data_IF_501625182308
#
_entry.id   IF_501625182308
#
_cell.length_a   1.000
_cell.length_b   1.000
_cell.length_c   1.000
_cell.angle_alpha   90.00
_cell.angle_beta   90.00
_cell.angle_gamma   90.00
#
_symmetry.space_group_name_H-M   'P 1'
#
loop_
_entity.id
_entity.type
_entity.pdbx_description
1 polymer ?
#
# COMPACT_ATOMS: atom_id res chain seq x y z
N UNK A 1 4.56 -12.45 5.63
CA UNK A 1 3.51 -12.63 4.66
C UNK A 1 3.14 -11.64 3.68
N UNK A 2 2.94 -12.04 2.66
CA UNK A 2 2.84 -11.24 1.18
C UNK A 2 1.37 -11.44 0.93
N UNK A 3 0.56 -10.13 1.17
CA UNK A 3 -0.61 -9.82 0.05
C UNK A 3 -0.96 -9.32 -0.92
N UNK A 4 -1.74 -9.44 -1.82
CA UNK A 4 -1.34 -8.36 -3.21
C UNK A 4 -2.89 -8.40 -3.18
N UNK A 5 -3.53 -7.02 -3.87
CA UNK A 5 -4.76 -6.97 -4.41
C UNK A 5 -4.64 -5.69 -5.64
N UNK A 6 -5.68 -5.46 -6.34
CA UNK A 6 -5.99 -4.37 -7.32
C UNK A 6 -6.95 -3.31 -6.60
N UNK A 7 -7.27 -1.66 -6.93
CA UNK A 7 -8.07 -1.09 -6.22
C UNK A 7 -8.43 -0.15 -7.80
N UNK A 8 -9.67 -0.02 -8.09
CA UNK A 8 -9.67 0.92 -9.42
C UNK A 8 -10.63 2.20 -9.17
N UNK A 9 -9.89 3.06 -9.48
CA UNK A 9 -10.29 4.37 -9.02
C UNK A 9 -10.36 5.52 -10.21
N UNK A 10 -11.19 6.54 -10.39
CA UNK A 10 -11.39 7.44 -11.57
C UNK A 10 -10.77 6.76 -12.64
N UNK A 11 -11.19 5.32 -13.23
CA UNK A 11 -10.37 4.57 -14.60
C UNK A 11 -9.13 4.23 -14.00
N UNK A 12 -8.38 4.70 -13.38
CA UNK A 12 -6.98 4.12 -12.90
C UNK A 12 -7.17 2.69 -12.30
N UNK A 13 -6.30 2.02 -12.69
CA UNK A 13 -5.41 0.71 -11.60
C UNK A 13 -4.50 1.04 -11.14
N UNK A 14 -4.61 0.70 -9.69
CA UNK A 14 -3.75 0.48 -8.79
C UNK A 14 -3.22 -0.47 -7.85
N UNK A 15 -2.45 -0.96 -7.81
CA UNK A 15 -1.60 -2.65 -7.89
C UNK A 15 -0.83 -2.26 -6.45
N UNK A 16 -1.69 -3.21 -5.57
CA UNK A 16 -0.97 -3.19 -4.61
C UNK A 16 -0.01 -4.36 -4.00
N UNK A 17 1.17 -4.45 -3.02
CA UNK A 17 1.87 -5.41 -2.46
C UNK A 17 1.70 -4.87 -1.28
N UNK A 18 1.13 -6.05 -0.34
CA UNK A 18 1.81 -5.86 1.18
C UNK A 18 3.10 -6.80 1.77
N UNK A 19 3.87 -6.61 2.34
CA UNK A 19 4.61 -7.74 2.69
C UNK A 19 4.97 -6.97 4.36
N UNK A 20 4.61 -8.39 4.74
CA UNK A 20 5.25 -8.12 6.91
C UNK A 20 4.21 -7.76 7.29
N UNK A 21 3.96 -6.51 8.25
CA UNK A 21 2.97 -6.81 9.34
C UNK A 21 2.76 -8.34 10.05
N UNK A 22 3.22 -8.86 10.29
CA UNK A 22 3.18 -10.36 11.21
C UNK A 22 2.26 -9.77 12.24
N UNK A 23 0.73 -10.47 12.65
CA UNK A 23 0.16 -10.43 13.68
C UNK A 23 0.15 -9.59 15.34
N UNK A 24 1.27 -9.20 15.31
CA UNK A 24 2.55 -8.22 16.18
C UNK A 24 1.81 -6.95 16.58
N UNK A 25 1.35 -6.69 17.75
CA UNK A 25 1.26 -5.10 17.91
C UNK A 25 3.40 -4.66 17.67
N UNK A 26 3.38 -3.52 16.65
CA UNK A 26 4.69 -3.44 16.15
C UNK A 26 5.50 -3.79 15.41
N UNK A 27 4.95 -4.22 14.24
CA UNK A 27 5.56 -5.42 13.64
C UNK A 27 6.03 -4.46 12.46
N UNK A 28 7.54 -4.42 11.85
CA UNK A 28 7.15 -3.99 10.37
C UNK A 28 6.57 -4.89 9.27
N UNK A 29 6.36 -3.45 8.41
CA UNK A 29 6.23 -4.06 6.88
C UNK A 29 5.85 -2.66 6.24
N UNK A 30 5.65 -3.78 4.48
CA UNK A 30 5.69 -2.33 3.97
C UNK A 30 4.66 -2.63 2.61
N UNK A 31 4.24 -1.33 2.31
CA UNK A 31 3.03 -1.44 1.00
C UNK A 31 3.84 -0.83 0.11
N UNK A 32 3.97 -1.55 -1.53
CA UNK A 32 3.67 -1.18 -2.46
C UNK A 32 2.81 -0.58 -3.13
N UNK A 33 2.49 0.37 -4.00
CA UNK A 33 1.74 0.78 -4.97
C UNK A 33 2.00 1.07 -6.05
N UNK A 34 1.70 0.49 -7.37
CA UNK A 34 2.02 0.80 -8.65
C UNK A 34 0.98 1.28 -8.98
N UNK A 35 1.19 3.28 -9.91
CA UNK A 35 -0.04 3.24 -10.86
C UNK A 35 -0.37 2.48 -12.24
N UNK A 36 -1.07 3.16 -12.56
CA UNK A 36 -1.18 3.06 -14.42
C UNK A 36 0.11 3.73 -14.99
N UNK A 37 0.49 4.52 -14.62
CA UNK A 37 2.09 4.94 -15.10
C UNK A 37 3.01 3.77 -14.96
N UNK A 38 2.91 2.77 -14.41
CA UNK A 38 3.81 1.89 -13.85
C UNK A 38 5.09 2.53 -12.85
N UNK A 39 4.43 4.16 -12.31
CA UNK A 39 5.33 4.27 -11.06
C UNK A 39 5.15 3.73 -9.63
N UNK A 40 6.20 2.80 -8.79
CA UNK A 40 5.80 2.48 -7.46
C UNK A 40 6.35 3.29 -6.95
N UNK A 41 5.43 3.53 -5.75
CA UNK A 41 5.48 4.02 -4.48
C UNK A 41 5.46 2.84 -3.24
N UNK A 42 6.68 3.27 -2.53
CA UNK A 42 7.13 2.49 -1.06
C UNK A 42 6.31 2.91 0.06
N UNK A 43 5.46 2.46 0.67
CA UNK A 43 5.22 3.20 2.26
C UNK A 43 5.76 2.04 3.34
N UNK A 44 6.06 2.33 4.23
CA UNK A 44 6.72 1.80 5.28
C UNK A 44 6.90 2.19 6.58
N UNK A 45 6.45 1.00 7.82
CA UNK A 45 7.11 1.33 8.96
C UNK A 45 6.03 0.09 9.82
N UNK A 46 5.86 0.44 11.10
CA UNK A 46 5.68 -0.86 12.45
C UNK A 46 4.11 -0.82 12.57
N UNK A 47 3.09 0.20 12.02
CA UNK A 47 1.71 0.34 12.32
C UNK A 47 0.87 -0.08 11.15
N UNK A 48 0.65 -1.20 10.68
CA UNK A 48 -0.25 -1.48 8.87
C UNK A 48 -1.64 -0.59 9.08
N UNK A 49 -1.75 -0.42 10.11
CA UNK A 49 -3.33 0.63 9.88
C UNK A 49 -2.52 2.55 9.20
N UNK A 50 -1.39 2.86 9.56
CA UNK A 50 -1.02 3.91 9.74
C UNK A 50 0.04 4.19 8.15
N UNK A 51 0.65 3.18 7.85
CA UNK A 51 1.37 2.51 6.31
C UNK A 51 -0.08 2.58 5.60
N UNK A 52 -1.01 1.87 5.17
CA UNK A 52 -2.04 1.76 4.72
C UNK A 52 -3.14 2.98 4.03
N UNK A 53 -3.18 4.11 5.47
CA UNK A 53 -3.60 5.13 5.39
C UNK A 53 -2.91 6.00 4.30
N UNK A 54 -1.59 6.22 4.65
CA UNK A 54 -0.31 6.95 3.51
C UNK A 54 -0.63 6.56 2.36
N UNK A 55 -0.80 5.30 1.70
CA UNK A 55 -0.98 4.45 0.94
C UNK A 55 -2.42 5.14 0.25
N UNK A 56 -3.07 5.10 0.71
CA UNK A 56 -4.63 5.83 0.35
C UNK A 56 -4.93 6.92 -0.05
N UNK A 57 -3.60 7.87 0.85
CA UNK A 57 -3.60 9.22 1.05
C UNK A 57 -3.47 9.35 -0.38
N UNK A 58 -2.52 8.78 -1.05
CA UNK A 58 -1.62 9.17 -2.01
C UNK A 58 -2.37 9.02 -3.62
N UNK A 59 -3.42 7.88 -3.70
CA UNK A 59 -4.27 7.78 -4.60
C UNK A 59 -5.94 9.11 -4.37
N UNK A 60 -5.87 9.59 -3.02
CA UNK A 60 -6.95 10.67 -2.90
C UNK A 60 -6.58 12.24 -3.44
N UNK A 61 -5.34 12.18 -3.12
CA UNK A 61 -4.19 13.56 -3.60
C UNK A 61 -3.88 13.66 -5.39
N UNK A 62 -4.41 12.19 -6.15
CA UNK A 62 -4.36 12.05 -7.54
C UNK A 62 -5.92 12.48 -7.93
#
# INVERSE_FOLDING_TARGET
MKKEFSIIRDNETYRFTIIGFPDKKNSYGEIYMTDSSHTTYVFRGFERQAVLKAAKKRIEDK
#
